data_IF_832516365293
#
_entry.id   IF_832516365293
#
_cell.length_a   1.000
_cell.length_b   1.000
_cell.length_c   1.000
_cell.angle_alpha   90.00
_cell.angle_beta   90.00
_cell.angle_gamma   90.00
#
_symmetry.space_group_name_H-M   'P 1'
#
loop_
_entity.id
_entity.type
_entity.pdbx_description
1 polymer ?
#
# COMPACT_ATOMS: atom_id res chain seq x y z
N UNK A 1 -52.95 -13.75 -30.15
CA UNK A 1 -52.57 -14.54 -29.61
C UNK A 1 -51.07 -15.06 -30.00
N UNK A 2 -50.35 -13.67 -30.13
CA UNK A 2 -48.91 -14.25 -30.05
C UNK A 2 -48.01 -12.81 -29.36
N UNK A 3 -48.12 -12.46 -28.14
CA UNK A 3 -46.67 -11.64 -27.49
C UNK A 3 -45.95 -12.99 -27.57
N UNK A 4 -44.71 -12.25 -28.32
CA UNK A 4 -43.48 -12.85 -27.87
C UNK A 4 -42.11 -11.00 -27.86
N UNK A 5 -42.64 -11.03 -26.39
CA UNK A 5 -41.77 -9.98 -25.88
C UNK A 5 -40.07 -10.60 -26.53
N UNK A 6 -39.25 -10.01 -26.93
CA UNK A 6 -38.08 -10.36 -27.12
C UNK A 6 -37.39 -8.89 -26.47
N UNK A 7 -37.26 -9.40 -24.81
CA UNK A 7 -36.08 -8.90 -24.71
C UNK A 7 -35.00 -7.29 -24.50
N UNK A 8 -35.16 -7.15 -23.65
CA UNK A 8 -34.45 -5.74 -23.48
C UNK A 8 -33.25 -6.86 -22.66
N UNK A 9 -32.72 -6.92 -23.22
CA UNK A 9 -30.39 -7.00 -23.24
C UNK A 9 -29.98 -5.62 -22.83
N UNK A 10 -30.79 -4.77 -22.55
CA UNK A 10 -29.72 -3.92 -21.88
C UNK A 10 -28.26 -4.48 -21.15
N UNK A 11 -27.54 -4.54 -21.89
CA UNK A 11 -26.21 -5.15 -21.23
C UNK A 11 -25.30 -3.55 -19.69
N UNK A 12 -26.07 -4.11 -19.01
CA UNK A 12 -25.83 -3.23 -18.14
C UNK A 12 -24.18 -3.04 -17.32
N UNK A 13 -23.77 -3.43 -18.18
CA UNK A 13 -21.84 -3.52 -18.51
C UNK A 13 -21.45 -2.23 -18.34
N UNK A 14 -21.15 -1.43 -17.74
CA UNK A 14 -20.30 -0.33 -17.70
C UNK A 14 -19.08 -0.28 -18.84
N UNK A 15 -19.02 0.62 -19.49
CA UNK A 15 -18.29 0.50 -20.37
C UNK A 15 -17.10 0.25 -20.44
N UNK A 16 -16.04 -0.29 -20.73
CA UNK A 16 -14.51 -0.22 -19.62
C UNK A 16 -13.71 1.02 -19.76
N UNK A 17 -14.33 1.74 -20.87
CA UNK A 17 -13.59 3.27 -20.95
C UNK A 17 -14.46 4.39 -20.40
N UNK A 18 -15.81 4.27 -19.46
CA UNK A 18 -16.62 5.64 -18.92
C UNK A 18 -15.93 5.91 -17.45
N UNK A 19 -15.18 4.93 -16.84
CA UNK A 19 -14.69 5.02 -15.45
C UNK A 19 -12.91 5.59 -15.39
N UNK A 20 -12.52 7.20 -15.27
CA UNK A 20 -11.36 6.98 -14.99
C UNK A 20 -11.18 7.70 -13.78
N UNK A 21 -10.74 6.61 -12.95
CA UNK A 21 -10.25 6.07 -11.25
C UNK A 21 -9.07 7.31 -11.34
N UNK A 22 -8.16 7.52 -11.73
CA UNK A 22 -7.13 8.16 -11.80
C UNK A 22 -7.21 9.80 -10.64
N UNK A 23 -8.40 10.26 -11.09
CA UNK A 23 -8.38 11.50 -9.95
C UNK A 23 -8.74 11.15 -8.65
N UNK A 24 -9.36 10.13 -8.12
CA UNK A 24 -10.16 9.74 -7.40
C UNK A 24 -8.85 8.62 -6.27
N UNK A 25 -8.49 7.76 -7.32
CA UNK A 25 -7.18 6.84 -6.47
C UNK A 25 -6.15 8.26 -6.22
N UNK A 26 -5.50 9.57 -6.74
CA UNK A 26 -5.02 10.62 -6.94
C UNK A 26 -5.01 11.16 -5.78
N UNK A 27 -6.36 11.51 -5.15
CA UNK A 27 -6.80 12.32 -4.08
C UNK A 27 -6.81 11.40 -2.69
N UNK A 28 -7.22 9.81 -2.92
CA UNK A 28 -6.82 8.94 -1.94
C UNK A 28 -5.29 8.79 -1.33
N UNK A 29 -4.41 9.26 -2.38
CA UNK A 29 -2.87 8.97 -2.12
C UNK A 29 -2.46 10.41 -1.23
N UNK A 30 -2.98 11.35 -1.55
CA UNK A 30 -2.49 12.78 -1.53
C UNK A 30 -3.42 12.75 0.20
N UNK A 31 -4.33 12.30 0.42
CA UNK A 31 -5.20 11.83 2.10
C UNK A 31 -4.31 11.43 2.44
N UNK A 32 -4.14 10.11 2.50
CA UNK A 32 -3.13 9.37 3.25
C UNK A 32 -1.73 9.83 3.06
N UNK A 33 -0.73 10.34 2.04
CA UNK A 33 0.74 11.31 2.34
C UNK A 33 0.14 12.21 4.09
N UNK A 34 -0.80 12.90 3.78
CA UNK A 34 -0.83 14.31 4.53
C UNK A 34 -1.39 13.10 6.37
N UNK A 35 -1.70 12.07 6.30
CA UNK A 35 -2.08 11.22 7.09
C UNK A 35 -0.95 10.66 7.77
N UNK A 36 0.08 10.17 6.86
CA UNK A 36 1.39 9.57 7.56
C UNK A 36 2.39 10.68 7.60
N UNK A 37 1.91 11.97 7.34
CA UNK A 37 2.92 13.06 7.83
C UNK A 37 1.96 13.60 9.02
N UNK A 38 1.21 13.16 9.57
CA UNK A 38 0.65 13.57 11.18
C UNK A 38 1.35 13.17 12.02
N UNK A 39 2.23 14.00 12.84
CA UNK A 39 3.09 13.37 13.94
C UNK A 39 2.32 12.27 15.36
N UNK A 40 0.61 12.35 15.07
CA UNK A 40 0.12 11.24 16.08
C UNK A 40 0.04 10.13 15.41
N UNK A 41 -0.20 10.04 14.16
CA UNK A 41 -0.41 8.75 13.40
C UNK A 41 1.39 8.12 13.61
N UNK A 42 2.16 8.78 13.02
CA UNK A 42 3.38 8.42 13.19
C UNK A 42 3.94 8.30 14.47
N UNK A 43 3.61 8.72 15.83
CA UNK A 43 3.94 8.16 17.11
C UNK A 43 3.09 6.72 16.90
N UNK A 44 1.93 6.87 16.44
CA UNK A 44 0.80 5.68 16.65
C UNK A 44 1.81 4.34 15.65
N UNK A 45 2.16 4.28 14.41
CA UNK A 45 2.62 3.16 13.82
C UNK A 45 4.13 2.75 14.27
N UNK A 46 4.72 3.57 14.89
CA UNK A 46 5.94 3.65 15.44
C UNK A 46 5.90 2.35 16.96
N UNK A 47 4.78 3.04 17.78
CA UNK A 47 4.45 1.92 18.49
C UNK A 47 4.26 0.79 18.43
N UNK A 48 3.79 0.75 16.65
CA UNK A 48 3.57 -1.08 16.19
C UNK A 48 4.74 -1.32 15.26
N UNK A 49 5.86 -0.61 15.44
CA UNK A 49 7.33 -1.50 14.63
C UNK A 49 6.69 -0.51 13.10
N UNK A 50 6.17 -0.12 12.89
CA UNK A 50 5.95 0.53 11.57
C UNK A 50 6.42 2.03 11.28
N UNK A 51 7.22 1.56 10.19
CA UNK A 51 8.11 3.67 10.06
C UNK A 51 7.14 3.98 8.87
N UNK A 52 6.54 5.12 9.10
CA UNK A 52 6.11 6.11 8.64
C UNK A 52 6.66 6.50 7.34
N UNK A 53 8.08 6.92 7.09
CA UNK A 53 8.87 7.65 6.02
C UNK A 53 8.95 6.41 5.37
N UNK A 54 8.89 5.06 5.74
CA UNK A 54 8.82 3.81 4.53
C UNK A 54 7.88 3.46 3.86
N UNK A 55 6.72 3.58 4.58
CA UNK A 55 5.25 3.75 4.13
C UNK A 55 5.02 5.00 3.05
N UNK A 56 5.39 5.80 3.17
CA UNK A 56 5.63 7.33 1.81
C UNK A 56 6.09 7.01 0.84
N UNK A 57 7.20 6.06 0.74
CA UNK A 57 7.69 5.39 -0.55
C UNK A 57 7.11 4.24 -0.92
N UNK A 58 6.16 3.44 0.03
CA UNK A 58 5.48 2.65 -0.62
C UNK A 58 4.42 3.06 -1.03
N UNK A 59 3.94 4.52 -0.75
CA UNK A 59 2.64 4.99 -1.68
C UNK A 59 3.35 5.40 -2.68
N UNK A 60 4.41 6.62 -3.07
CA UNK A 60 5.24 6.56 -3.84
C UNK A 60 5.14 5.63 -5.25
N UNK A 61 5.83 4.78 -4.73
CA UNK A 61 5.81 3.43 -5.82
C UNK A 61 4.54 2.66 -6.18
N UNK A 62 3.62 2.98 -5.46
CA UNK A 62 2.18 2.86 -5.80
C UNK A 62 1.29 3.25 -7.06
N UNK A 63 1.81 4.56 -6.74
CA UNK A 63 1.42 5.97 -7.77
C UNK A 63 2.01 5.53 -8.99
N UNK A 64 3.45 5.67 -8.47
CA UNK A 64 4.31 5.30 -9.73
C UNK A 64 3.37 4.58 -10.82
N UNK A 65 3.18 2.96 -10.15
CA UNK A 65 2.34 1.58 -10.85
C UNK A 65 1.37 2.04 -11.77
N UNK A 66 0.65 2.87 -10.50
CA UNK A 66 -1.13 3.01 -10.88
C UNK A 66 -0.55 4.08 -12.11
N UNK A 67 0.23 4.88 -11.98
CA UNK A 67 0.59 5.83 -13.55
C UNK A 67 1.70 5.29 -14.49
N UNK A 68 1.62 4.31 -14.76
CA UNK A 68 2.63 3.31 -15.45
C UNK A 68 4.05 3.55 -15.65
N UNK A 69 4.40 4.30 -14.60
CA UNK A 69 5.47 4.96 -14.83
C UNK A 69 6.68 3.30 -13.60
N UNK A 70 6.77 2.32 -14.88
CA UNK A 70 7.26 1.32 -13.88
C UNK A 70 8.43 0.93 -13.45
N UNK A 71 9.06 1.85 -13.84
CA UNK A 71 10.95 2.25 -13.10
C UNK A 71 10.57 2.47 -11.61
N UNK A 72 9.93 3.88 -11.85
CA UNK A 72 10.31 4.28 -10.52
C UNK A 72 9.53 3.52 -9.53
N UNK A 73 8.57 2.50 -9.68
CA UNK A 73 7.77 1.91 -8.99
C UNK A 73 8.26 0.84 -8.58
N UNK A 74 9.58 0.04 -9.57
CA UNK A 74 10.02 -1.39 -9.33
C UNK A 74 11.36 -0.47 -8.15
N UNK A 75 11.55 0.58 -8.69
CA UNK A 75 12.81 1.55 -7.00
C UNK A 75 12.29 1.44 -5.98
N UNK A 76 11.31 1.91 -5.98
CA UNK A 76 10.36 2.35 -4.68
C UNK A 76 10.03 0.99 -3.77
N UNK A 77 9.26 0.13 -4.50
CA UNK A 77 8.85 -0.78 -3.79
C UNK A 77 9.81 -2.18 -3.69
N UNK A 78 11.14 -1.91 -4.67
CA UNK A 78 12.16 -2.83 -4.06
C UNK A 78 12.75 -2.62 -2.67
N UNK A 79 13.04 -1.30 -2.43
CA UNK A 79 13.20 -0.24 -1.31
C UNK A 79 12.71 -1.02 -0.11
N UNK A 80 11.42 -0.53 -0.30
CA UNK A 80 10.37 -1.06 0.80
C UNK A 80 10.34 -2.88 0.96
N UNK A 81 10.51 -3.33 0.08
CA UNK A 81 10.27 -4.63 0.80
C UNK A 81 11.76 -5.54 0.95
N UNK A 82 12.91 -4.49 0.12
CA UNK A 82 14.38 -5.08 1.04
C UNK A 82 14.52 -4.29 2.75
N UNK A 83 14.09 -3.37 3.14
CA UNK A 83 13.84 -2.74 4.06
C UNK A 83 12.96 -3.12 5.56
N UNK A 84 11.63 -4.01 4.71
CA UNK A 84 10.72 -4.18 5.74
C UNK A 84 11.58 -6.24 5.75
N UNK A 85 12.49 -6.94 5.03
CA UNK A 85 13.15 -7.95 5.13
C UNK A 85 13.85 -7.75 6.21
N UNK A 86 14.77 -6.54 6.26
CA UNK A 86 15.92 -6.14 7.24
C UNK A 86 15.48 -6.06 8.72
N UNK A 87 14.45 -5.45 8.79
CA UNK A 87 13.70 -5.00 9.95
C UNK A 87 13.04 -6.31 10.55
N UNK A 88 12.67 -6.90 9.84
CA UNK A 88 12.30 -8.53 9.89
C UNK A 88 13.40 -9.10 10.76
N UNK A 89 14.55 -9.47 10.15
CA UNK A 89 15.87 -10.28 10.23
C UNK A 89 16.49 -9.13 11.56
N UNK A 90 16.24 -8.04 11.74
CA UNK A 90 16.65 -7.85 13.23
C UNK A 90 15.90 -7.89 14.41
N UNK A 91 14.61 -7.67 14.56
CA UNK A 91 13.73 -8.39 15.45
C UNK A 91 13.67 -9.51 15.86
N UNK A 92 13.70 -10.35 14.68
CA UNK A 92 14.33 -11.58 14.97
C UNK A 92 15.38 -12.11 15.82
N UNK A 93 16.59 -11.28 15.64
CA UNK A 93 17.82 -11.66 15.66
C UNK A 93 18.03 -10.48 17.51
N UNK A 94 17.42 -9.77 18.02
CA UNK A 94 17.01 -9.14 19.00
C UNK A 94 16.11 -10.47 19.91
N UNK A 95 15.44 -11.13 19.47
CA UNK A 95 14.50 -11.77 20.35
C UNK A 95 15.20 -13.39 21.12
N UNK A 96 16.23 -13.90 20.20
CA UNK A 96 17.26 -14.42 20.47
C UNK A 96 18.73 -14.77 21.33
N UNK A 97 19.21 -13.38 21.69
CA UNK A 97 20.04 -12.89 22.09
C UNK A 97 20.33 -12.80 23.76
N UNK A 98 18.90 -13.26 24.39
CA UNK A 98 19.09 -12.98 25.82
C UNK A 98 18.57 -14.02 26.69
N UNK A 99 19.38 -14.88 27.17
CA UNK A 99 19.63 -16.12 27.61
C UNK A 99 20.77 -16.64 28.06
N UNK A 100 21.61 -15.75 28.34
CA UNK A 100 23.25 -16.28 29.42
C UNK A 100 22.82 -15.70 30.84
N UNK A 101 22.58 -16.52 32.08
CA UNK A 101 22.29 -15.91 33.17
C UNK A 101 23.50 -17.13 33.63
N UNK A 102 24.94 -16.28 33.63
CA UNK A 102 25.62 -17.01 34.52
C UNK A 102 26.09 -16.78 36.30
N UNK A 103 24.59 -17.86 36.83
CA UNK A 103 24.87 -17.72 37.89
C UNK A 103 25.89 -18.78 38.65
N UNK A 104 26.50 -18.33 38.96
CA UNK A 104 28.17 -18.54 40.10
C UNK A 104 26.96 -19.20 41.31
#
# INVERSE_FOLDING_TARGET
MRDDDDDDDDDDRIPVGAVDPTREISAIFDDLETLLKNGDVVAALTKRDVNASLALVAIDGLRAYLENRKADAVEDLSTVAEEIKMRMQLSSTSRHGNGHDPSN
#
